data_IF_172294241171
#
_entry.id   IF_172294241171
#
_cell.length_a   1.000
_cell.length_b   1.000
_cell.length_c   1.000
_cell.angle_alpha   90.00
_cell.angle_beta   90.00
_cell.angle_gamma   90.00
#
_symmetry.space_group_name_H-M   'P 1'
#
loop_
_entity.id
_entity.type
_entity.pdbx_description
1 polymer ?
#
# COMPACT_ATOMS: atom_id res chain seq x y z
N UNK A 1 27.84 -6.35 -9.56
CA UNK A 1 27.78 -6.92 -7.89
C UNK A 1 27.37 -8.03 -7.59
N UNK A 2 28.13 -8.88 -6.83
CA UNK A 2 28.05 -9.98 -6.10
C UNK A 2 27.54 -10.01 -4.50
N UNK A 3 26.96 -10.24 -3.80
CA UNK A 3 26.01 -10.00 -2.43
C UNK A 3 26.13 -11.64 -2.39
N UNK A 4 27.52 -11.55 -0.69
CA UNK A 4 27.19 -12.64 0.01
C UNK A 4 26.33 -12.91 1.33
N UNK A 5 26.02 -13.68 2.06
CA UNK A 5 25.55 -13.68 3.53
C UNK A 5 26.67 -13.84 3.88
N UNK A 6 27.16 -12.71 5.07
CA UNK A 6 28.37 -12.56 5.65
C UNK A 6 27.49 -13.29 6.97
N UNK A 7 26.24 -13.25 7.55
CA UNK A 7 25.56 -13.33 9.00
C UNK A 7 24.02 -13.86 8.60
N UNK A 8 24.07 -15.20 8.72
CA UNK A 8 22.70 -15.66 8.42
C UNK A 8 21.52 -15.45 9.48
N UNK A 9 22.16 -15.14 10.84
CA UNK A 9 21.23 -14.74 11.95
C UNK A 9 21.52 -13.50 12.97
N UNK A 10 21.33 -12.65 12.71
CA UNK A 10 21.74 -11.34 13.75
C UNK A 10 21.36 -11.50 15.21
N UNK A 11 22.61 -11.71 16.57
CA UNK A 11 22.14 -12.17 17.78
C UNK A 11 22.52 -10.84 18.55
N UNK A 12 22.16 -11.41 19.79
CA UNK A 12 22.46 -9.94 20.79
C UNK A 12 22.91 -11.13 22.00
N UNK A 13 23.17 -10.51 23.17
CA UNK A 13 23.71 -10.63 23.61
C UNK A 13 24.72 -12.33 24.24
N UNK A 14 25.27 -12.45 23.27
CA UNK A 14 26.61 -13.79 22.94
C UNK A 14 25.82 -15.17 22.26
N UNK A 15 24.50 -15.10 22.43
CA UNK A 15 23.70 -15.86 21.83
C UNK A 15 22.08 -16.03 21.00
N UNK A 16 21.01 -15.26 21.91
CA UNK A 16 20.35 -14.98 20.99
C UNK A 16 19.80 -14.39 20.10
N UNK A 17 18.55 -14.92 18.95
CA UNK A 17 18.67 -14.28 17.63
C UNK A 17 17.87 -13.12 17.91
N UNK A 18 18.36 -11.90 17.33
CA UNK A 18 17.23 -10.49 16.94
C UNK A 18 15.94 -11.62 16.43
N UNK A 19 15.19 -10.87 17.00
CA UNK A 19 13.52 -11.95 16.89
C UNK A 19 12.49 -10.76 16.11
N UNK A 20 12.28 -10.51 14.95
CA UNK A 20 11.32 -10.02 14.47
C UNK A 20 9.51 -10.61 13.89
N UNK A 21 8.67 -10.19 14.00
CA UNK A 21 7.56 -10.61 13.21
C UNK A 21 7.44 -10.37 11.84
N UNK A 22 7.07 -11.67 10.91
CA UNK A 22 7.28 -11.15 9.33
C UNK A 22 7.00 -10.01 8.51
N UNK A 23 5.72 -9.31 9.66
CA UNK A 23 5.45 -8.39 8.77
C UNK A 23 6.44 -6.66 9.25
N UNK A 24 7.02 -6.97 10.26
CA UNK A 24 7.58 -6.26 11.13
C UNK A 24 8.98 -5.55 10.07
N UNK A 25 8.97 -4.12 10.10
CA UNK A 25 9.92 -3.17 9.53
C UNK A 25 10.80 -2.58 10.57
N UNK A 26 11.66 -3.15 11.29
CA UNK A 26 12.95 -2.51 12.05
C UNK A 26 13.70 -1.40 11.85
N UNK A 27 13.86 -0.13 12.29
CA UNK A 27 14.60 0.52 12.35
C UNK A 27 15.63 0.41 12.52
N UNK A 28 16.80 1.12 11.98
CA UNK A 28 18.31 0.68 11.53
C UNK A 28 18.87 2.01 11.52
N UNK A 29 19.21 2.52 12.72
CA UNK A 29 20.10 3.78 12.11
C UNK A 29 21.03 4.19 13.34
N UNK A 30 22.07 5.21 13.92
CA UNK A 30 22.59 5.37 14.81
C UNK A 30 22.06 5.96 15.46
N UNK A 31 21.54 5.50 17.08
CA UNK A 31 20.28 6.08 17.82
C UNK A 31 21.81 6.77 18.73
N UNK A 32 22.90 6.15 19.36
CA UNK A 32 23.52 6.76 20.49
C UNK A 32 24.41 7.52 20.39
N UNK A 33 24.91 7.67 18.73
CA UNK A 33 25.68 9.00 18.18
C UNK A 33 27.52 7.90 17.98
N UNK A 34 27.45 7.25 18.08
CA UNK A 34 28.92 6.54 18.27
C UNK A 34 29.72 5.95 16.52
N UNK A 35 28.26 6.44 15.65
CA UNK A 35 28.79 6.33 14.50
C UNK A 35 28.69 4.54 13.45
N UNK A 36 28.05 3.86 14.07
CA UNK A 36 27.45 2.58 13.91
C UNK A 36 26.03 2.35 13.80
N UNK A 37 25.61 1.75 13.23
CA UNK A 37 23.57 0.83 13.18
C UNK A 37 23.74 0.39 13.97
N UNK A 38 22.58 1.00 14.50
CA UNK A 38 21.43 0.11 15.82
C UNK A 38 20.02 -0.46 15.62
N UNK A 39 20.05 -0.97 16.44
CA UNK A 39 18.48 -1.80 15.78
C UNK A 39 17.04 -1.46 16.59
N UNK A 40 16.47 -0.28 16.12
CA UNK A 40 14.63 -0.77 17.22
C UNK A 40 14.06 -1.26 16.47
N UNK A 41 13.08 -2.67 17.34
CA UNK A 41 12.12 -3.06 16.73
C UNK A 41 11.00 -3.33 17.50
N UNK A 42 10.02 -3.49 17.28
CA UNK A 42 8.63 -4.10 18.77
C UNK A 42 9.37 -5.43 19.02
N UNK A 43 9.23 -5.36 20.31
CA UNK A 43 9.01 -6.60 20.83
C UNK A 43 8.16 -7.97 20.82
N UNK A 44 9.37 -8.90 20.02
CA UNK A 44 8.80 -10.14 19.76
C UNK A 44 7.31 -10.83 20.33
N UNK A 45 6.06 -11.20 19.74
CA UNK A 45 5.29 -11.54 20.82
C UNK A 45 4.47 -10.99 21.37
N UNK A 46 4.46 -9.32 21.74
CA UNK A 46 3.51 -8.73 22.61
C UNK A 46 3.89 -7.51 22.32
N UNK A 47 4.61 -7.44 20.78
CA UNK A 47 4.30 -6.34 20.06
C UNK A 47 3.63 -4.75 20.45
N UNK A 48 4.31 -4.37 21.63
CA UNK A 48 3.55 -3.17 22.64
C UNK A 48 4.61 -2.02 22.80
N UNK A 49 5.97 -2.25 22.63
CA UNK A 49 6.86 -1.81 23.53
C UNK A 49 7.79 -1.90 22.36
N UNK A 50 9.07 -1.05 22.55
CA UNK A 50 10.65 -1.49 21.36
C UNK A 50 11.57 -1.42 22.17
N UNK A 51 12.36 -2.74 22.22
CA UNK A 51 13.72 -3.08 22.03
C UNK A 51 14.75 -2.04 21.44
N UNK A 52 15.40 -1.96 22.40
CA UNK A 52 16.87 -1.16 21.69
C UNK A 52 17.92 -2.46 21.35
N UNK A 53 18.61 -2.73 20.34
CA UNK A 53 19.95 -2.75 20.71
C UNK A 53 20.76 -2.57 19.93
N UNK A 54 21.80 -1.93 20.79
CA UNK A 54 22.88 -1.42 20.42
C UNK A 54 23.99 -2.69 19.58
N UNK A 55 24.80 -1.67 18.64
CA UNK A 55 25.39 -2.62 18.32
C UNK A 55 26.85 -1.96 18.72
N UNK A 56 27.24 -3.12 19.20
CA UNK A 56 28.58 -3.24 20.17
C UNK A 56 29.70 -3.47 19.46
N UNK A 57 29.71 -4.16 17.58
CA UNK A 57 30.66 -4.31 17.05
C UNK A 57 31.50 -3.59 16.24
N UNK A 58 32.01 -4.53 15.45
CA UNK A 58 33.06 -3.45 14.68
C UNK A 58 32.93 -3.86 13.09
N UNK A 59 33.03 -2.74 12.00
CA UNK A 59 32.84 -3.04 10.57
C UNK A 59 33.69 -4.81 10.78
N UNK A 60 32.32 -5.35 9.89
CA UNK A 60 32.50 -6.91 9.36
C UNK A 60 32.42 -7.77 10.59
N UNK A 61 32.30 -7.69 11.89
CA UNK A 61 31.56 -8.50 13.21
C UNK A 61 31.01 -7.70 13.73
N UNK A 62 29.40 -8.21 13.42
CA UNK A 62 28.39 -7.18 13.67
C UNK A 62 27.92 -8.36 14.83
N UNK A 63 28.00 -7.42 16.57
CA UNK A 63 27.88 -8.04 17.78
C UNK A 63 26.47 -6.71 18.40
N UNK A 64 25.28 -7.20 19.07
CA UNK A 64 24.23 -6.95 19.43
C UNK A 64 24.36 -6.94 20.70
N UNK A 65 23.74 -5.67 22.32
CA UNK A 65 23.59 -5.96 23.13
C UNK A 65 22.20 -5.67 23.11
N UNK A 66 21.41 -6.08 23.71
CA UNK A 66 19.87 -5.43 24.39
C UNK A 66 19.97 -4.57 25.23
N UNK A 67 20.36 -3.09 25.40
CA UNK A 67 20.43 -2.09 26.26
C UNK A 67 18.89 -1.86 27.02
N UNK A 68 17.99 -1.80 26.22
CA UNK A 68 16.66 -1.41 26.62
C UNK A 68 15.60 -2.35 25.84
N UNK A 69 14.22 -2.73 26.80
CA UNK A 69 13.06 -3.13 26.70
C UNK A 69 12.16 -2.60 26.20
N UNK A 70 12.58 -0.73 26.35
CA UNK A 70 11.21 0.18 26.59
C UNK A 70 11.55 1.33 26.10
N UNK A 71 12.47 1.24 24.93
CA UNK A 71 12.83 2.43 24.42
C UNK A 71 11.99 3.48 23.69
N UNK A 72 12.47 4.50 24.50
CA UNK A 72 12.20 6.01 24.68
C UNK A 72 10.53 6.15 25.87
N UNK A 73 10.35 4.87 26.35
CA UNK A 73 9.34 5.21 27.28
C UNK A 73 8.28 4.72 27.22
N UNK A 74 7.49 4.58 26.27
CA UNK A 74 6.69 4.78 25.56
C UNK A 74 6.02 3.10 25.73
N UNK A 75 4.37 3.08 25.21
CA UNK A 75 3.52 1.89 25.19
C UNK A 75 2.63 1.99 24.36
N UNK A 76 2.99 1.43 23.41
CA UNK A 76 1.68 1.14 22.18
C UNK A 76 0.04 0.36 22.89
N UNK A 77 -0.59 0.55 22.80
CA UNK A 77 -2.09 0.33 23.59
C UNK A 77 -2.85 -0.66 22.59
N UNK A 78 -3.42 0.64 21.46
CA UNK A 78 -4.20 0.08 20.49
C UNK A 78 -3.86 1.20 19.64
N UNK A 79 -4.41 1.20 18.35
CA UNK A 79 -4.66 2.33 17.45
C UNK A 79 -5.23 3.83 17.94
N UNK A 80 -3.80 5.01 17.84
CA UNK A 80 -3.99 6.35 18.12
C UNK A 80 -4.07 6.32 19.71
N UNK A 81 -3.67 5.29 20.62
CA UNK A 81 -3.35 5.02 21.50
C UNK A 81 -2.41 4.79 22.80
N UNK A 82 -1.50 5.20 23.09
CA UNK A 82 -0.22 5.31 23.56
C UNK A 82 -0.25 5.57 24.93
N UNK A 83 0.87 5.09 25.73
CA UNK A 83 1.37 5.26 27.45
C UNK A 83 2.27 6.00 27.61
N UNK A 84 2.91 6.87 27.56
CA UNK A 84 4.49 7.27 28.00
C UNK A 84 4.71 7.23 29.28
N UNK A 85 6.03 7.60 30.11
CA UNK A 85 7.20 7.52 30.90
C UNK A 85 6.89 6.04 31.77
N UNK A 86 7.04 4.89 30.58
CA UNK A 86 7.11 3.45 31.18
C UNK A 86 5.67 2.92 31.93
N UNK A 87 4.63 3.86 31.46
CA UNK A 87 3.47 3.30 32.02
C UNK A 87 3.11 2.25 31.23
N UNK A 88 2.48 0.97 31.33
CA UNK A 88 1.56 -0.01 30.92
C UNK A 88 0.28 0.44 30.54
N UNK A 89 -0.64 -0.05 29.51
CA UNK A 89 -1.91 -0.05 28.97
C UNK A 89 -3.10 0.29 30.09
N UNK A 90 -3.79 1.11 29.77
CA UNK A 90 -4.94 1.16 31.06
C UNK A 90 -5.93 0.12 31.31
N UNK A 91 -6.13 -0.65 30.27
CA UNK A 91 -6.61 -2.17 29.87
C UNK A 91 -5.36 -3.22 29.47
N UNK A 92 -5.34 -4.25 29.79
CA UNK A 92 -5.32 -5.40 28.65
C UNK A 92 -5.22 -4.83 27.23
N UNK A 93 -4.68 -4.72 26.57
CA UNK A 93 -4.76 -4.88 24.84
C UNK A 93 -6.00 -6.04 24.78
N UNK A 94 -6.67 -5.35 23.84
CA UNK A 94 -8.38 -6.33 23.69
C UNK A 94 -8.34 -7.19 23.28
N UNK A 95 -7.63 -8.28 23.86
CA UNK A 95 -7.24 -10.01 23.05
C UNK A 95 -8.32 -9.73 22.21
N UNK A 96 -7.90 -9.95 20.95
CA UNK A 96 -9.01 -10.22 20.21
C UNK A 96 -10.02 -11.84 20.34
N UNK A 97 -11.00 -11.73 20.45
CA UNK A 97 -11.21 -12.82 21.12
C UNK A 97 -11.32 -13.88 20.90
N UNK A 98 -10.35 -15.01 22.11
CA UNK A 98 -10.07 -16.24 21.85
C UNK A 98 -10.86 -17.21 21.74
N UNK A 99 -12.21 -17.11 20.62
CA UNK A 99 -12.46 -17.78 20.56
C UNK A 99 -12.08 -18.53 19.36
N UNK A 100 -10.88 -18.92 18.61
CA UNK A 100 -10.56 -20.16 17.53
C UNK A 100 -9.28 -20.54 18.54
N UNK A 101 -9.39 -21.92 18.54
CA UNK A 101 -8.62 -22.90 19.75
C UNK A 101 -7.30 -22.79 19.26
N UNK A 102 -7.01 -22.46 17.96
CA UNK A 102 -5.51 -22.54 17.46
C UNK A 102 -5.06 -21.20 16.78
N UNK A 103 -5.59 -19.94 17.11
CA UNK A 103 -5.04 -18.57 16.81
C UNK A 103 -3.92 -18.36 17.95
N UNK A 104 -2.62 -18.97 16.78
CA UNK A 104 -1.46 -18.40 17.28
C UNK A 104 -1.78 -16.81 17.09
N UNK A 105 -1.74 -16.05 18.59
CA UNK A 105 -1.31 -14.70 18.50
C UNK A 105 -0.14 -14.15 17.57
N UNK A 106 -0.08 -14.02 16.60
CA UNK A 106 1.02 -13.24 15.46
C UNK A 106 0.35 -11.86 15.88
N UNK A 107 0.78 -10.60 16.73
CA UNK A 107 1.06 -9.85 17.05
C UNK A 107 1.46 -9.20 15.37
N UNK A 108 0.22 -8.36 15.33
CA UNK A 108 0.07 -7.56 13.67
C UNK A 108 1.56 -6.88 13.32
N UNK A 109 1.60 -6.72 12.17
CA UNK A 109 3.20 -6.25 11.95
C UNK A 109 2.96 -4.81 12.36
N UNK A 110 4.39 -4.30 12.65
CA UNK A 110 4.76 -2.92 13.42
C UNK A 110 5.83 -2.68 12.12
N UNK A 111 5.93 -1.11 11.91
CA UNK A 111 7.06 -0.72 11.56
C UNK A 111 8.03 0.71 12.23
N UNK A 112 8.99 0.86 12.31
CA UNK A 112 9.87 1.58 12.85
C UNK A 112 10.69 2.50 11.42
N UNK A 113 10.33 3.62 11.31
CA UNK A 113 11.19 4.56 10.91
C UNK A 113 11.88 5.57 11.11
N UNK A 114 13.05 5.52 11.47
CA UNK A 114 13.66 6.13 12.66
C UNK A 114 14.42 7.15 12.56
N UNK A 115 14.86 8.12 12.53
CA UNK A 115 14.92 9.97 11.61
C UNK A 115 15.40 11.07 13.33
N UNK A 116 16.37 11.73 13.05
CA UNK A 116 16.51 13.12 13.67
C UNK A 116 15.25 14.01 12.67
N UNK A 117 14.43 14.07 13.16
CA UNK A 117 13.36 15.39 12.68
C UNK A 117 13.08 16.64 13.15
N UNK A 118 13.70 17.22 13.80
CA UNK A 118 14.24 18.12 13.96
C UNK A 118 15.47 18.88 14.38
N UNK A 119 16.16 18.17 14.35
CA UNK A 119 17.54 18.46 14.10
C UNK A 119 18.36 19.09 15.38
N UNK A 120 17.70 18.30 16.76
CA UNK A 120 18.24 18.49 18.01
C UNK A 120 19.17 17.48 18.36
N UNK A 121 19.33 16.19 17.60
CA UNK A 121 20.67 15.68 17.65
C UNK A 121 20.23 13.80 18.50
N UNK A 122 18.78 13.77 18.57
CA UNK A 122 18.64 12.54 19.17
C UNK A 122 17.66 11.96 17.82
N UNK A 123 17.28 10.44 17.83
CA UNK A 123 16.59 10.08 17.04
C UNK A 123 14.70 9.97 17.64
N UNK A 124 14.12 10.21 16.72
CA UNK A 124 12.15 10.33 16.59
C UNK A 124 11.81 9.16 15.95
N UNK A 125 10.97 8.54 16.33
CA UNK A 125 10.36 7.42 15.11
C UNK A 125 8.43 8.15 14.60
N UNK A 126 8.93 7.36 13.60
CA UNK A 126 7.45 7.12 12.73
C UNK A 126 6.86 5.89 12.93
N UNK A 127 6.31 5.35 13.58
CA UNK A 127 5.54 4.34 13.73
C UNK A 127 4.36 3.72 12.83
N UNK A 128 3.93 2.19 12.71
CA UNK A 128 2.65 2.11 12.04
C UNK A 128 2.76 0.30 12.86
N UNK A 129 1.31 0.91 12.83
CA UNK A 129 0.55 -0.94 12.83
C UNK A 129 -0.09 -1.58 11.37
N UNK A 130 0.10 -2.57 11.17
CA UNK A 130 -0.59 -3.39 10.45
C UNK A 130 -2.01 -3.71 11.04
N UNK A 131 -3.17 -3.00 11.76
CA UNK A 131 -4.55 -2.81 12.04
C UNK A 131 -4.81 -0.85 12.04
N UNK A 132 -3.79 -0.74 11.55
CA UNK A 132 -3.96 1.04 11.91
C UNK A 132 -4.23 1.69 10.18
N UNK A 133 -4.68 2.96 10.26
CA UNK A 133 -4.99 3.69 9.18
C UNK A 133 -3.89 4.95 9.21
N UNK A 134 -3.31 4.72 10.15
CA UNK A 134 -2.28 5.98 10.77
C UNK A 134 -0.66 5.74 10.97
N UNK A 135 0.17 6.52 10.28
CA UNK A 135 1.70 6.71 10.83
C UNK A 135 1.48 7.15 11.82
N UNK A 136 2.28 7.47 12.77
CA UNK A 136 2.22 7.82 14.16
C UNK A 136 3.84 8.37 14.42
N UNK A 137 3.67 9.77 14.67
CA UNK A 137 5.05 10.48 14.99
C UNK A 137 5.33 10.90 16.70
N UNK A 138 6.50 9.80 17.26
CA UNK A 138 6.53 10.16 18.56
C UNK A 138 8.09 10.70 18.66
N UNK A 139 7.86 12.29 18.78
CA UNK A 139 9.18 13.00 19.00
C UNK A 139 9.88 12.50 20.13
N UNK A 140 11.19 12.31 20.43
CA UNK A 140 12.03 12.15 21.60
C UNK A 140 12.26 13.41 21.87
N UNK A 141 11.97 13.42 23.00
CA UNK A 141 12.20 14.98 24.35
C UNK A 141 13.18 14.88 25.30
N UNK A 142 14.23 13.57 24.93
CA UNK A 142 15.20 13.42 25.71
C UNK A 142 16.44 13.70 25.33
N UNK A 143 17.64 12.97 25.07
CA UNK A 143 18.68 12.74 24.25
C UNK A 143 19.06 11.25 23.67
N UNK A 144 20.27 11.73 23.12
CA UNK A 144 20.59 10.35 22.13
C UNK A 144 20.71 9.61 23.47
N UNK A 145 20.86 9.45 24.39
CA UNK A 145 21.44 8.06 25.06
C UNK A 145 20.09 7.91 26.04
N UNK A 146 19.26 8.94 26.30
CA UNK A 146 18.24 8.53 27.19
C UNK A 146 17.08 9.12 26.58
N UNK A 147 16.63 8.36 25.74
CA UNK A 147 15.13 8.52 24.71
C UNK A 147 14.08 8.43 25.52
N UNK A 148 13.24 9.64 24.95
CA UNK A 148 11.94 10.06 26.15
C UNK A 148 11.03 10.27 25.05
N UNK A 149 9.96 9.64 24.39
CA UNK A 149 9.13 9.76 24.30
C UNK A 149 7.75 10.73 24.94
N UNK A 150 7.27 11.44 24.46
CA UNK A 150 6.26 12.13 25.77
C UNK A 150 4.59 12.62 24.78
N UNK A 151 4.53 12.56 23.61
CA UNK A 151 3.71 13.10 22.63
C UNK A 151 3.45 12.16 21.45
N UNK A 152 2.06 12.41 21.05
CA UNK A 152 1.84 11.40 19.46
C UNK A 152 0.99 12.35 18.58
N UNK A 153 1.78 12.56 17.64
CA UNK A 153 0.57 12.79 16.73
C UNK A 153 0.82 11.75 15.61
N UNK A 154 -0.25 12.26 14.27
CA UNK A 154 -0.45 11.89 12.59
C UNK A 154 0.56 12.20 12.16
N UNK A 155 0.92 11.56 11.26
CA UNK A 155 2.57 12.03 10.44
C UNK A 155 1.98 11.84 8.82
N UNK A 156 1.92 12.62 8.03
CA UNK A 156 2.80 13.90 8.54
C UNK A 156 1.87 15.10 9.08
N UNK A 157 2.14 16.04 9.70
CA UNK A 157 1.12 16.69 10.77
C UNK A 157 0.58 17.55 10.17
N UNK A 158 0.61 18.16 8.67
CA UNK A 158 -0.23 19.30 8.09
C UNK A 158 -0.93 18.30 7.08
N UNK A 159 -0.36 16.93 6.66
CA UNK A 159 -1.39 16.09 5.88
C UNK A 159 -1.23 14.81 5.85
N UNK A 160 -1.84 14.33 6.97
CA UNK A 160 -1.66 12.92 7.53
C UNK A 160 -2.01 12.05 6.25
N UNK A 161 -0.68 10.85 5.65
CA UNK A 161 -0.89 9.73 4.87
C UNK A 161 -2.12 9.38 4.94
N UNK A 162 -2.95 9.08 5.52
CA UNK A 162 -4.43 8.59 5.30
C UNK A 162 -4.83 7.47 4.39
N UNK A 163 -4.03 6.41 4.74
CA UNK A 163 -4.23 4.47 4.51
C UNK A 163 -4.94 3.86 5.31
N UNK A 164 -5.83 2.93 4.48
CA UNK A 164 -6.96 2.26 5.11
C UNK A 164 -6.65 1.65 6.02
N UNK A 165 -5.16 0.95 5.47
CA UNK A 165 -4.56 -0.10 6.62
C UNK A 165 -3.13 -0.04 6.08
N UNK A 166 -2.76 -0.77 7.50
CA UNK A 166 -0.93 -0.37 7.23
C UNK A 166 0.05 0.12 6.29
N UNK A 167 0.60 1.39 6.74
CA UNK A 167 1.00 2.88 6.28
C UNK A 167 2.58 2.52 6.51
N UNK A 168 3.23 2.21 6.02
CA UNK A 168 4.61 2.47 5.87
C UNK A 168 5.51 3.31 5.09
N UNK A 169 6.14 4.09 6.00
CA UNK A 169 7.15 5.06 5.25
C UNK A 169 8.20 4.66 5.53
N UNK A 170 9.07 5.50 4.24
CA UNK A 170 10.70 5.45 3.99
C UNK A 170 11.32 7.08 3.63
N UNK A 171 12.21 7.11 3.71
CA UNK A 171 12.46 8.50 3.23
C UNK A 171 13.73 8.31 2.29
N UNK A 172 13.70 8.82 1.13
CA UNK A 172 14.73 8.23 -0.12
C UNK A 172 14.56 9.77 -1.00
N UNK A 173 15.47 10.76 -1.29
CA UNK A 173 15.41 11.64 -2.67
C UNK A 173 15.32 11.22 -3.66
N UNK A 174 13.87 11.17 -4.27
CA UNK A 174 13.04 10.91 -5.17
C UNK A 174 13.23 11.67 -6.32
N UNK A 175 13.77 13.21 -6.05
CA UNK A 175 13.73 14.48 -7.31
C UNK A 175 15.02 15.02 -7.39
N UNK A 176 15.89 14.20 -7.05
CA UNK A 176 17.69 14.75 -6.98
C UNK A 176 17.37 16.15 -6.66
N UNK A 177 16.70 16.56 -5.44
CA UNK A 177 17.46 18.18 -5.14
C UNK A 177 18.40 17.80 -3.84
N UNK A 178 18.43 16.69 -3.07
CA UNK A 178 19.57 16.37 -2.28
C UNK A 178 18.93 16.47 -0.91
N UNK A 179 17.48 16.44 -0.69
CA UNK A 179 16.95 16.12 0.76
C UNK A 179 16.09 14.72 0.22
N UNK A 180 15.94 14.21 1.42
CA UNK A 180 15.02 13.15 1.89
C UNK A 180 13.46 13.63 1.79
N UNK A 181 12.66 12.89 0.71
CA UNK A 181 11.34 13.28 0.64
C UNK A 181 11.00 11.74 1.22
N UNK A 182 8.80 12.16 1.26
CA UNK A 182 8.44 10.82 2.21
C UNK A 182 8.21 10.38 1.69
N UNK A 183 7.85 9.09 1.34
CA UNK A 183 7.46 7.79 0.17
C UNK A 183 6.37 7.12 1.41
N UNK A 184 5.18 7.32 1.22
CA UNK A 184 4.35 6.05 1.90
C UNK A 184 3.95 5.02 1.49
N UNK A 185 3.67 3.58 1.68
CA UNK A 185 2.71 2.70 1.17
C UNK A 185 2.18 1.82 1.85
N UNK A 186 1.00 1.39 1.47
CA UNK A 186 0.46 0.12 2.20
C UNK A 186 1.61 -1.20 2.38
N UNK A 187 1.42 -1.68 4.02
CA UNK A 187 2.61 -3.24 3.95
C UNK A 187 1.59 -4.49 3.98
N UNK A 188 0.54 -4.13 3.93
CA UNK A 188 -0.58 -5.27 4.07
C UNK A 188 -0.06 -6.62 3.10
N UNK A 189 0.05 -7.48 3.07
CA UNK A 189 0.62 -8.93 2.63
C UNK A 189 -0.58 -9.63 1.86
N UNK A 190 -2.02 -9.17 2.48
CA UNK A 190 -3.62 -9.39 2.30
C UNK A 190 -4.54 -8.79 1.64
N UNK A 191 -5.12 -8.50 0.81
CA UNK A 191 -6.01 -7.60 0.96
C UNK A 191 -7.45 -7.80 1.34
N UNK A 192 -7.66 -8.61 2.54
CA UNK A 192 -8.73 -8.62 3.13
C UNK A 192 -9.95 -7.75 3.35
N UNK A 193 -11.07 -8.12 2.68
CA UNK A 193 -11.95 -6.89 3.44
C UNK A 193 -11.82 -5.49 1.87
N UNK A 194 -10.95 -5.72 0.78
CA UNK A 194 -10.55 -5.08 0.38
C UNK A 194 -10.37 -3.30 0.58
N UNK A 195 -9.67 -3.80 1.86
CA UNK A 195 -9.41 -2.32 2.26
C UNK A 195 -8.07 -1.67 1.59
N UNK A 196 -6.97 -2.03 0.85
CA UNK A 196 -6.28 -1.81 -0.02
C UNK A 196 -6.65 -0.82 -1.08
N UNK A 197 -6.51 0.51 -1.38
CA UNK A 197 -6.85 1.21 -2.33
C UNK A 197 -5.39 1.20 -3.76
N UNK A 198 -5.47 -0.18 -4.32
CA UNK A 198 -4.65 -0.26 -5.12
C UNK A 198 -4.49 0.64 -6.38
N UNK A 199 -5.22 1.81 -6.16
CA UNK A 199 -5.08 2.60 -7.39
C UNK A 199 -4.15 3.74 -6.33
N UNK A 200 -4.03 4.42 -4.94
CA UNK A 200 -3.42 5.23 -4.20
C UNK A 200 -2.62 4.07 -3.58
N UNK A 201 -2.15 3.26 -3.80
CA UNK A 201 -1.71 2.23 -2.62
C UNK A 201 0.00 3.07 -2.33
N UNK A 202 0.67 3.87 -2.82
CA UNK A 202 2.06 4.61 -3.02
C UNK A 202 1.49 6.50 -2.62
N UNK A 203 2.31 7.04 -1.87
CA UNK A 203 1.90 8.23 -2.17
C UNK A 203 3.43 8.95 -1.83
N UNK A 204 3.41 10.00 -2.53
CA UNK A 204 4.72 11.06 -2.62
C UNK A 204 4.72 12.49 -1.66
N UNK A 205 5.71 12.58 -1.07
CA UNK A 205 5.42 13.86 0.14
C UNK A 205 6.99 14.57 -1.04
N UNK A 206 6.97 15.70 -1.36
CA UNK A 206 8.40 16.05 -1.52
C UNK A 206 8.23 17.21 -0.08
N UNK A 207 10.05 17.06 0.25
CA UNK A 207 10.53 17.66 1.24
C UNK A 207 10.62 19.30 0.85
N UNK A 208 9.65 20.19 1.39
CA UNK A 208 10.20 21.74 0.67
C UNK A 208 10.38 22.64 1.85
N UNK A 209 11.31 21.66 2.92
CA UNK A 209 12.15 22.38 3.79
C UNK A 209 13.34 22.17 3.73
N UNK A 210 14.52 22.03 4.88
CA UNK A 210 15.60 21.50 4.59
C UNK A 210 16.04 19.91 5.24
N UNK A 211 17.40 19.40 5.06
CA UNK A 211 17.70 18.22 5.38
C UNK A 211 17.75 18.25 7.23
N UNK A 212 17.17 19.45 7.88
CA UNK A 212 17.55 19.41 9.49
C UNK A 212 15.72 19.93 9.64
N UNK A 213 15.56 20.59 9.27
CA UNK A 213 13.67 20.63 9.05
C UNK A 213 12.97 20.21 8.20
N UNK A 214 12.13 18.68 7.90
CA UNK A 214 11.75 18.48 6.81
C UNK A 214 10.39 19.11 6.74
N UNK A 215 9.80 19.73 5.91
CA UNK A 215 7.97 19.81 5.61
C UNK A 215 7.94 19.43 4.26
N UNK A 216 7.40 18.23 4.99
CA UNK A 216 6.37 17.00 3.59
C UNK A 216 5.58 17.49 3.15
N UNK A 217 5.26 17.90 1.83
CA UNK A 217 3.97 18.14 1.10
C UNK A 217 3.82 17.38 0.13
N UNK A 218 2.50 16.68 0.61
CA UNK A 218 1.44 15.60 -0.71
C UNK A 218 2.07 16.37 -2.18
N UNK A 219 2.84 15.25 -3.33
CA UNK A 219 2.74 15.67 -4.36
C UNK A 219 1.63 15.68 -5.00
N UNK A 220 1.29 16.76 -5.79
CA UNK A 220 -0.13 16.30 -6.75
C UNK A 220 -0.32 15.56 -7.70
N UNK A 221 0.60 14.66 -7.97
CA UNK A 221 0.20 13.45 -9.14
C UNK A 221 0.81 12.22 -8.13
N UNK A 222 -0.06 11.28 -8.49
CA UNK A 222 0.19 9.90 -8.33
C UNK A 222 1.45 9.45 -8.49
N UNK A 223 2.50 8.75 -7.83
CA UNK A 223 3.83 8.53 -7.75
C UNK A 223 3.46 7.31 -8.62
N UNK A 224 4.57 7.25 -9.59
CA UNK A 224 4.55 5.86 -10.38
C UNK A 224 3.55 4.85 -10.56
N UNK A 225 2.08 5.78 -10.34
CA UNK A 225 0.98 4.73 -10.59
C UNK A 225 -0.11 5.67 -11.82
N UNK A 226 0.48 6.85 -12.40
CA UNK A 226 -0.04 7.85 -13.83
C UNK A 226 -0.13 7.02 -15.17
N UNK A 227 1.00 5.72 -14.82
CA UNK A 227 1.08 5.20 -16.36
C UNK A 227 0.65 3.32 -16.26
N UNK A 228 0.10 2.77 -14.78
CA UNK A 228 -0.41 1.86 -14.54
C UNK A 228 -1.84 1.52 -15.00
N UNK A 229 -2.07 0.72 -15.72
CA UNK A 229 -3.38 0.28 -15.41
C UNK A 229 -3.84 -0.99 -14.63
N UNK A 230 -4.20 -0.29 -13.70
CA UNK A 230 -4.85 -0.55 -12.64
C UNK A 230 -6.63 -0.93 -12.51
N UNK A 231 -7.27 -2.11 -12.50
CA UNK A 231 -8.69 -2.19 -12.82
C UNK A 231 -9.09 -2.70 -11.88
N UNK A 232 -8.27 -2.67 -10.64
CA UNK A 232 -9.02 -3.24 -9.36
C UNK A 232 -8.68 -5.15 -9.27
N UNK A 233 -9.03 -5.63 -8.36
CA UNK A 233 -9.18 -7.17 -7.82
C UNK A 233 -10.09 -7.97 -8.93
N UNK A 234 -9.49 -9.04 -9.50
CA UNK A 234 -10.33 -10.18 -10.16
C UNK A 234 -10.10 -9.95 -11.92
N UNK A 235 -10.19 -9.42 -12.63
CA UNK A 235 -9.84 -8.40 -14.17
C UNK A 235 -10.22 -9.60 -14.63
N UNK A 236 -11.66 -9.33 -15.47
CA UNK A 236 -12.45 -10.53 -16.30
C UNK A 236 -11.77 -9.75 -17.99
N UNK A 237 -11.10 -9.82 -18.88
CA UNK A 237 -10.89 -9.73 -20.24
C UNK A 237 -12.40 -10.31 -21.15
N UNK A 238 -12.69 -9.18 -21.94
CA UNK A 238 -12.97 -10.03 -23.17
C UNK A 238 -12.56 -8.77 -24.30
N UNK A 239 -12.85 -9.68 -25.47
CA UNK A 239 -12.73 -9.00 -26.73
C UNK A 239 -13.58 -9.00 -27.64
N UNK A 240 -13.96 -7.95 -28.38
CA UNK A 240 -14.80 -7.82 -29.41
C UNK A 240 -14.79 -6.72 -29.97
N UNK A 241 -15.12 -6.64 -31.28
CA UNK A 241 -15.47 -5.29 -32.39
C UNK A 241 -16.47 -4.44 -31.87
N UNK A 242 -16.17 -3.55 -31.11
CA UNK A 242 -17.17 -2.50 -30.81
C UNK A 242 -17.74 -1.82 -31.12
N UNK A 243 -16.91 -0.43 -32.05
CA UNK A 243 -16.88 0.20 -32.87
C UNK A 243 -17.00 -0.21 -34.15
N UNK A 244 -16.89 -1.34 -34.65
CA UNK A 244 -17.17 -2.32 -36.24
C UNK A 244 -15.96 -1.61 -36.98
N UNK A 245 -14.75 -1.20 -36.63
CA UNK A 245 -13.79 -1.21 -37.62
C UNK A 245 -12.68 -1.97 -38.24
N UNK A 246 -13.38 -3.46 -37.55
CA UNK A 246 -12.37 -5.13 -38.09
C UNK A 246 -11.53 -4.90 -37.50
N UNK A 247 -10.84 -4.17 -36.12
CA UNK A 247 -10.14 -5.05 -35.01
C UNK A 247 -10.69 -5.56 -33.81
N UNK A 248 -9.96 -6.08 -32.59
CA UNK A 248 -10.62 -6.25 -31.76
C UNK A 248 -10.77 -5.23 -30.43
N UNK A 249 -10.78 -4.59 -29.75
CA UNK A 249 -11.31 -3.85 -28.83
C UNK A 249 -11.55 -4.95 -27.18
N UNK A 250 -11.19 -4.18 -25.86
CA UNK A 250 -10.25 -4.84 -25.12
C UNK A 250 -11.79 -3.95 -23.76
N UNK A 251 -12.61 -5.08 -22.89
CA UNK A 251 -13.56 -4.69 -21.97
C UNK A 251 -13.37 -5.62 -20.82
N UNK A 252 -13.19 -4.77 -20.07
CA UNK A 252 -12.54 -5.61 -18.78
C UNK A 252 -13.38 -5.28 -17.76
N UNK A 253 -14.03 -6.40 -17.12
CA UNK A 253 -14.77 -6.43 -15.86
C UNK A 253 -13.90 -6.58 -14.83
N UNK A 254 -14.05 -6.37 -13.08
CA UNK A 254 -13.53 -6.94 -12.02
C UNK A 254 -14.60 -6.86 -11.35
N UNK A 255 -13.93 -7.17 -9.92
CA UNK A 255 -14.25 -7.66 -8.85
C UNK A 255 -14.59 -6.33 -7.83
N UNK A 256 -13.81 -5.08 -8.54
CA UNK A 256 -14.08 -4.00 -7.90
C UNK A 256 -13.29 -3.41 -7.21
N UNK A 257 -13.07 -1.48 -7.01
CA UNK A 257 -12.63 -0.81 -6.42
C UNK A 257 -13.39 -0.60 -4.72
N UNK A 258 -11.97 0.22 -3.89
CA UNK A 258 -12.82 0.53 -2.78
C UNK A 258 -13.65 1.76 -3.10
N UNK A 259 -14.44 2.29 -3.18
CA UNK A 259 -15.22 3.29 -2.89
C UNK A 259 -15.58 4.11 -2.00
N UNK A 260 -15.08 4.53 -0.83
CA UNK A 260 -15.11 4.71 0.20
C UNK A 260 -15.10 3.50 1.70
N UNK A 261 -16.55 3.25 1.92
CA UNK A 261 -16.36 1.73 2.61
C UNK A 261 -16.77 0.39 1.41
N UNK A 262 -17.13 0.55 0.51
CA UNK A 262 -18.23 -0.58 -0.17
C UNK A 262 -16.88 -0.39 -1.36
N UNK A 263 -16.84 -1.83 -2.12
CA UNK A 263 -16.53 -2.34 -2.77
C UNK A 263 -17.01 -2.44 -4.39
N UNK A 264 -16.92 -1.45 -4.99
CA UNK A 264 -17.90 -1.33 -6.25
C UNK A 264 -17.17 -2.31 -7.87
N UNK A 265 -17.84 -2.76 -8.16
CA UNK A 265 -17.13 -3.07 -9.35
C UNK A 265 -17.41 -2.16 -10.69
N UNK A 266 -16.42 -2.54 -11.66
CA UNK A 266 -16.72 -1.51 -12.84
C UNK A 266 -16.32 -2.28 -14.10
N UNK A 267 -17.02 -2.07 -15.27
CA UNK A 267 -16.55 -2.17 -16.37
C UNK A 267 -15.78 -1.19 -17.45
N UNK A 268 -14.88 -1.77 -17.73
CA UNK A 268 -13.80 -0.81 -18.38
C UNK A 268 -13.99 -1.20 -19.61
N UNK A 269 -13.84 -0.41 -21.12
CA UNK A 269 -13.79 -0.45 -22.36
C UNK A 269 -12.36 0.33 -22.82
N UNK A 270 -11.61 -0.69 -23.68
CA UNK A 270 -10.28 0.43 -24.39
C UNK A 270 -10.80 -0.09 -25.94
N UNK A 271 -10.34 0.95 -26.60
CA UNK A 271 -10.33 1.18 -27.99
C UNK A 271 -9.06 0.92 -28.30
N UNK A 272 -8.95 -0.13 -29.47
CA UNK A 272 -7.67 -0.63 -30.28
C UNK A 272 -7.90 0.49 -31.08
N UNK A 273 -6.76 1.55 -31.26
CA UNK A 273 -6.34 2.53 -31.93
C UNK A 273 -5.51 2.34 -32.93
N UNK A 274 -4.71 1.06 -32.84
CA UNK A 274 -3.84 0.48 -33.71
C UNK A 274 -4.54 -0.46 -35.23
N UNK A 275 -4.11 -2.06 -34.87
CA UNK A 275 -5.08 -2.71 -35.93
C UNK A 275 -4.82 -4.23 -35.25
N UNK A 276 -5.37 -5.12 -35.70
CA UNK A 276 -5.52 -6.38 -35.38
C UNK A 276 -4.31 -7.25 -34.85
N UNK A 277 -2.74 -6.79 -36.16
CA UNK A 277 -1.41 -7.11 -36.05
C UNK A 277 -0.82 -6.21 -34.62
N UNK A 278 -1.27 -5.18 -34.88
CA UNK A 278 -0.39 -4.12 -33.56
C UNK A 278 -1.22 -3.71 -32.98
N UNK A 279 -2.05 -3.88 -31.69
CA UNK A 279 -3.02 -3.56 -31.51
C UNK A 279 -2.51 -2.65 -30.29
N UNK A 280 -3.17 -1.26 -29.93
CA UNK A 280 -2.88 -0.10 -29.49
C UNK A 280 -4.31 -0.14 -28.50
N UNK A 281 -4.56 -0.28 -27.25
CA UNK A 281 -5.12 -0.33 -26.30
C UNK A 281 -5.52 1.25 -25.40
N UNK A 282 -6.31 2.21 -25.91
CA UNK A 282 -6.78 3.39 -25.14
C UNK A 282 -8.00 3.12 -24.94
N UNK A 283 -7.83 3.62 -23.04
CA UNK A 283 -8.76 3.56 -21.70
C UNK A 283 -9.91 4.76 -22.42
N UNK A 284 -11.46 4.61 -23.21
CA UNK A 284 -12.21 4.96 -23.48
C UNK A 284 -13.47 5.68 -22.61
N UNK A 285 -13.90 4.31 -21.88
CA UNK A 285 -14.85 4.27 -20.51
C UNK A 285 -14.20 3.81 -19.48
N UNK A 286 -14.25 4.42 -18.14
CA UNK A 286 -13.98 3.26 -17.37
C UNK A 286 -15.10 2.85 -15.75
N UNK A 287 -16.21 3.34 -16.64
CA UNK A 287 -17.35 2.61 -16.25
C UNK A 287 -18.38 2.33 -17.26
N UNK A 288 -18.17 1.81 -18.44
CA UNK A 288 -19.22 1.14 -19.36
C UNK A 288 -20.60 0.86 -18.59
N UNK A 289 -21.58 1.35 -19.44
CA UNK A 289 -23.17 1.20 -18.69
C UNK A 289 -23.20 1.35 -17.07
N UNK A 290 -22.33 2.28 -16.66
CA UNK A 290 -22.83 2.94 -15.35
C UNK A 290 -23.26 1.81 -14.00
N UNK A 291 -21.84 0.92 -14.31
CA UNK A 291 -22.41 0.00 -13.31
C UNK A 291 -22.02 -0.36 -12.05
N UNK A 292 -21.09 0.92 -11.72
CA UNK A 292 -20.41 1.29 -10.45
C UNK A 292 -21.97 1.93 -9.73
N UNK A 293 -22.53 2.38 -10.01
CA UNK A 293 -24.18 2.97 -9.51
C UNK A 293 -25.00 1.82 -8.80
N UNK A 294 -24.66 0.67 -9.22
CA UNK A 294 -25.75 -0.30 -9.24
C UNK A 294 -24.87 -1.17 -8.06
N UNK A 295 -23.23 -0.72 -7.23
CA UNK A 295 -22.69 -1.90 -6.54
C UNK A 295 -22.89 -3.29 -6.68
N UNK A 296 -22.54 -3.57 -7.78
CA UNK A 296 -21.87 -4.64 -8.25
C UNK A 296 -20.60 -5.20 -7.91
N UNK A 297 -20.33 -6.33 -7.97
CA UNK A 297 -18.98 -6.73 -7.94
C UNK A 297 -19.02 -8.07 -8.64
N UNK A 298 -17.13 -8.62 -8.99
CA UNK A 298 -17.10 -9.47 -9.78
C UNK A 298 -17.92 -9.41 -11.14
N UNK A 299 -17.47 -8.25 -11.79
CA UNK A 299 -18.12 -8.16 -13.27
C UNK A 299 -17.73 -9.01 -14.54
N UNK A 300 -18.13 -9.79 -14.88
CA UNK A 300 -17.21 -10.70 -15.78
C UNK A 300 -18.08 -10.66 -17.49
N UNK A 301 -17.88 -9.65 -18.17
CA UNK A 301 -18.05 -9.84 -19.76
C UNK A 301 -17.90 -10.73 -20.49
N UNK A 302 -19.01 -10.77 -20.79
CA UNK A 302 -19.41 -12.01 -22.36
C UNK A 302 -19.93 -11.20 -23.37
N UNK A 303 -19.62 -11.28 -24.77
CA UNK A 303 -20.25 -11.03 -25.86
C UNK A 303 -20.82 -12.68 -26.63
N UNK A 304 -21.89 -12.37 -27.02
CA UNK A 304 -22.57 -13.48 -27.46
C UNK A 304 -23.37 -12.96 -29.24
N UNK A 305 -23.84 -13.16 -30.01
CA UNK A 305 -24.60 -13.05 -30.92
C UNK A 305 -25.55 -13.29 -30.32
N UNK A 306 -26.62 -12.55 -29.73
CA UNK A 306 -28.04 -12.91 -29.43
C UNK A 306 -29.25 -12.88 -30.20
N UNK A 307 -28.87 -12.31 -31.58
CA UNK A 307 -29.79 -12.18 -32.61
C UNK A 307 -29.61 -12.84 -33.60
N UNK A 308 -28.56 -13.77 -33.92
CA UNK A 308 -28.03 -14.46 -35.05
C UNK A 308 -28.07 -14.60 -36.44
N UNK A 309 -27.47 -13.02 -36.12
CA UNK A 309 -26.58 -12.14 -37.50
C UNK A 309 -25.60 -12.42 -37.98
N UNK A 310 -25.05 -13.39 -36.99
CA UNK A 310 -23.64 -13.70 -37.82
C UNK A 310 -22.41 -13.45 -36.84
N UNK A 311 -22.35 -12.42 -35.75
CA UNK A 311 -21.40 -11.64 -34.70
C UNK A 311 -21.77 -11.26 -33.78
N UNK A 312 -21.17 -11.66 -33.00
CA UNK A 312 -20.85 -11.77 -31.64
C UNK A 312 -21.04 -9.62 -31.20
N UNK A 313 -22.55 -8.85 -30.99
CA UNK A 313 -22.81 -7.93 -31.11
C UNK A 313 -21.77 -6.90 -32.27
N UNK A 314 -21.41 -7.55 -33.54
CA UNK A 314 -20.88 -6.58 -34.71
C UNK A 314 -22.17 -6.05 -35.44
N UNK A 315 -21.93 -4.71 -35.63
CA UNK A 315 -22.66 -3.55 -36.34
C UNK A 315 -23.19 -4.46 -37.86
N UNK A 316 -21.98 -5.51 -38.00
CA UNK A 316 -21.68 -5.96 -39.80
C UNK A 316 -22.08 -7.47 -40.45
N UNK A 317 -23.73 -7.52 -39.78
CA UNK A 317 -23.73 -8.50 -41.12
C UNK A 317 -24.00 -8.01 -42.21
N UNK A 318 -23.13 -7.53 -43.11
CA UNK A 318 -22.58 -7.23 -44.56
C UNK A 318 -22.10 -8.16 -45.08
N UNK A 319 -22.28 -9.24 -45.81
CA UNK A 319 -21.73 -9.85 -46.67
C UNK A 319 -21.97 -8.90 -47.84
N UNK A 320 -20.58 -8.76 -48.42
CA UNK A 320 -20.22 -7.93 -49.73
C UNK A 320 -20.98 -8.99 -50.68
N UNK A 321 -22.12 -8.37 -51.38
CA UNK A 321 -22.70 -9.07 -51.92
C UNK A 321 -24.10 -8.46 -52.64
N UNK A 322 -25.24 -7.60 -51.66
CA UNK A 322 -25.90 -7.38 -51.96
C UNK A 322 -26.37 -5.54 -51.83
N UNK A 323 -26.74 -5.01 -53.27
CA UNK A 323 -26.91 -4.06 -53.31
C UNK A 323 -28.18 -3.64 -52.42
N UNK A 324 -28.13 -2.01 -52.29
CA UNK A 324 -29.42 -2.01 -51.43
C UNK A 324 -30.57 -1.93 -51.88
N UNK A 325 -31.41 -2.61 -51.72
CA UNK A 325 -33.11 -2.78 -51.54
C UNK A 325 -33.42 -1.33 -51.03
N UNK A 326 -34.11 -0.37 -51.26
CA UNK A 326 -35.16 0.59 -50.14
C UNK A 326 -35.76 0.27 -49.32
N UNK A 327 -35.97 0.26 -47.83
CA UNK A 327 -37.17 -0.23 -47.37
C UNK A 327 -36.83 0.07 -45.82
N UNK A 328 -36.92 0.88 -45.43
CA UNK A 328 -36.43 1.42 -43.54
C UNK A 328 -36.82 0.69 -42.85
N UNK A 329 -35.97 0.06 -42.20
CA UNK A 329 -36.20 -0.33 -40.51
C UNK A 329 -35.27 0.64 -39.53
N UNK A 330 -35.75 1.06 -38.75
CA UNK A 330 -34.88 1.42 -37.76
C UNK A 330 -33.89 0.52 -37.00
N UNK A 331 -32.29 0.15 -37.14
CA UNK A 331 -31.57 -0.14 -36.36
C UNK A 331 -31.78 -0.06 -35.68
N UNK A 332 -31.88 -1.46 -34.66
CA UNK A 332 -31.89 -1.84 -33.68
C UNK A 332 -31.10 -2.31 -32.63
N UNK A 333 -30.22 -1.54 -33.12
CA UNK A 333 -28.43 -2.81 -32.24
C UNK A 333 -28.79 -2.84 -30.63
N UNK A 334 -29.23 -4.07 -30.61
CA UNK A 334 -28.80 -4.58 -28.85
C UNK A 334 -28.30 -5.57 -28.35
N UNK A 335 -26.49 -4.54 -28.73
CA UNK A 335 -25.72 -5.91 -27.96
C UNK A 335 -25.80 -6.13 -26.67
N UNK A 336 -26.14 -7.72 -26.25
CA UNK A 336 -26.34 -8.10 -25.24
C UNK A 336 -25.06 -8.61 -24.54
N UNK A 337 -24.81 -7.76 -23.48
CA UNK A 337 -23.86 -8.14 -22.37
C UNK A 337 -24.26 -8.98 -21.53
N UNK A 338 -23.92 -10.65 -21.33
CA UNK A 338 -24.43 -11.25 -20.15
C UNK A 338 -23.67 -11.42 -19.12
N UNK A 339 -24.00 -10.85 -17.96
CA UNK A 339 -23.39 -11.31 -16.33
C UNK A 339 -23.95 -12.24 -16.15
N UNK A 340 -22.77 -13.23 -15.53
CA UNK A 340 -22.58 -14.76 -14.53
C UNK A 340 -22.01 -14.37 -13.64
#
# INVERSE_FOLDING_TARGET
>A
LSWEIAQPFLRFDGGTNIQVSPNDIPGIVDINGDGVLDILTYRFGTSTTVDYFQNTGTCGSLEFTRTERQWGGFTECDCDSFTFNGDPCPSPPISFEANEPNAVLHAGGKTILAFDADNDGDIDIISSDEFCESLYFLENTGDHLNAQMTTLSSFPVNNPAGFKIFPVAFLEDINFDGLLDLIISTNADENIGNQIDLQNNVKAYSNNGTSTIPVFDQASAPFLQNEMIDLGENTFPAFEDIDGDGDLDLVVGNKGFLVGTEVTGTLSAFDNTGNRFTPSFNLTNSDLLSLESLNYQNIKPQFVDADGDGGPGSPSGRDAGESPQSGGRADDRTSAVGFT
#
